data_IF_831879460459
#
_entry.id   IF_831879460459
#
_cell.length_a   1.000
_cell.length_b   1.000
_cell.length_c   1.000
_cell.angle_alpha   90.00
_cell.angle_beta   90.00
_cell.angle_gamma   90.00
#
_symmetry.space_group_name_H-M   'P 1'
#
loop_
_entity.id
_entity.type
_entity.pdbx_description
1 polymer ?
#
# COMPACT_ATOMS: atom_id res chain seq x y z
N UNK A 1 -14.63 16.75 -0.35
CA UNK A 1 -13.17 15.78 -0.36
C UNK A 1 -12.97 14.94 -1.63
N UNK A 2 -12.41 14.86 -2.18
CA UNK A 2 -12.24 14.63 -3.72
C UNK A 2 -11.67 13.15 -3.40
N UNK A 3 -12.58 11.94 -3.43
CA UNK A 3 -12.14 10.73 -3.32
C UNK A 3 -11.15 10.39 -4.50
N UNK A 4 -10.07 10.16 -4.73
CA UNK A 4 -8.81 10.00 -5.80
C UNK A 4 -9.41 8.17 -5.41
N UNK A 5 -9.68 7.68 -7.02
CA UNK A 5 -9.50 5.85 -6.76
C UNK A 5 -8.83 5.58 -6.92
N UNK A 6 -8.89 4.48 -5.98
CA UNK A 6 -7.64 3.47 -5.27
C UNK A 6 -7.40 2.93 -7.06
N UNK A 7 -5.80 3.31 -7.00
CA UNK A 7 -4.99 3.00 -8.24
C UNK A 7 -3.88 2.21 -8.40
N UNK A 8 -3.34 1.47 -9.26
CA UNK A 8 -2.34 0.80 -9.31
C UNK A 8 -1.40 1.38 -8.85
N UNK A 9 -1.42 2.98 -9.73
CA UNK A 9 -0.48 3.93 -9.25
C UNK A 9 0.10 4.49 -8.15
N UNK A 10 -1.25 4.25 -6.91
CA UNK A 10 -1.45 4.68 -5.51
C UNK A 10 -0.40 3.98 -4.72
N UNK A 11 -0.60 2.18 -5.57
CA UNK A 11 -0.26 1.01 -5.06
C UNK A 11 1.19 0.69 -5.10
N UNK A 12 1.57 1.34 -6.48
CA UNK A 12 3.49 1.42 -6.61
C UNK A 12 3.44 2.00 -6.04
N UNK A 13 3.44 3.76 -5.69
CA UNK A 13 3.81 4.67 -4.94
C UNK A 13 4.11 4.41 -3.29
N UNK A 14 3.02 3.16 -2.86
CA UNK A 14 3.03 3.02 -1.54
C UNK A 14 3.56 2.33 -0.95
N UNK A 15 4.46 0.68 -2.09
CA UNK A 15 4.98 -0.26 -1.92
C UNK A 15 6.35 0.14 -2.35
N UNK A 16 6.92 1.29 -2.61
CA UNK A 16 8.09 1.90 -2.89
C UNK A 16 8.72 2.64 -1.52
N UNK A 17 7.67 3.10 -1.27
CA UNK A 17 7.66 4.31 -0.18
C UNK A 17 8.26 2.79 1.29
N UNK A 18 7.34 1.84 1.36
CA UNK A 18 7.32 0.87 2.21
C UNK A 18 8.72 0.22 1.97
N UNK A 19 9.17 0.19 0.90
CA UNK A 19 10.51 -0.72 0.71
C UNK A 19 11.55 0.17 1.15
N UNK A 20 11.23 1.76 0.96
CA UNK A 20 12.33 2.30 1.06
C UNK A 20 12.53 2.63 2.94
N UNK A 21 11.47 2.57 3.46
CA UNK A 21 11.15 2.20 5.16
C UNK A 21 11.60 1.57 5.28
N UNK A 22 11.45 0.19 5.08
CA UNK A 22 12.26 -1.28 5.41
C UNK A 22 13.72 -1.26 5.07
N UNK A 23 14.14 -0.40 4.07
CA UNK A 23 15.77 -0.37 3.68
C UNK A 23 15.98 0.43 4.98
N UNK A 24 15.50 1.38 5.45
CA UNK A 24 15.69 1.91 6.71
C UNK A 24 15.79 1.36 8.02
N UNK A 25 15.57 0.00 7.89
CA UNK A 25 14.82 -0.46 9.35
C UNK A 25 13.58 0.07 10.15
N UNK A 26 12.91 0.63 9.42
CA UNK A 26 11.06 1.26 9.93
C UNK A 26 10.71 0.36 8.96
N UNK A 27 8.93 0.13 8.98
CA UNK A 27 7.78 -0.15 8.80
C UNK A 27 6.66 0.61 8.74
N UNK A 28 5.93 0.96 7.52
CA UNK A 28 4.66 1.90 7.63
C UNK A 28 3.61 0.69 7.64
N UNK A 29 2.65 1.30 8.20
CA UNK A 29 1.42 0.21 8.56
C UNK A 29 0.13 1.60 8.12
N UNK A 30 -0.83 0.80 7.17
CA UNK A 30 -1.41 1.03 6.63
C UNK A 30 -3.02 1.17 7.23
N UNK A 31 -3.54 2.15 8.44
CA UNK A 31 -4.16 2.25 8.90
C UNK A 31 -5.76 3.04 8.32
N UNK A 32 -6.59 2.12 8.88
CA UNK A 32 -7.92 2.43 8.59
C UNK A 32 -7.99 2.16 6.27
N UNK A 33 -6.86 1.73 6.03
CA UNK A 33 -7.19 0.64 4.50
C UNK A 33 -8.45 0.76 4.17
N UNK A 34 -9.03 1.02 3.30
CA UNK A 34 -10.56 0.56 2.64
C UNK A 34 -10.15 -0.78 2.28
N UNK A 35 -11.59 -1.62 2.34
CA UNK A 35 -11.67 -2.59 1.60
C UNK A 35 -10.62 -2.92 -0.13
N UNK A 36 -11.21 -1.93 -0.70
CA UNK A 36 -10.71 -2.08 -2.04
C UNK A 36 -9.70 -1.85 -2.40
N UNK A 37 -8.58 -0.79 -1.36
CA UNK A 37 -7.27 -1.02 -1.33
C UNK A 37 -6.53 -2.29 -1.26
N UNK A 38 -7.24 -2.72 0.23
CA UNK A 38 -6.35 -4.12 0.77
C UNK A 38 -6.54 -5.24 -0.72
N UNK A 39 -7.95 -5.18 -1.04
CA UNK A 39 -8.12 -5.85 -2.53
C UNK A 39 -7.34 -5.79 -3.77
N UNK A 40 -6.94 -4.30 -3.68
CA UNK A 40 -6.21 -4.22 -4.52
C UNK A 40 -4.90 -4.71 -4.67
N UNK A 41 -4.37 -4.34 -3.67
CA UNK A 41 -2.65 -5.22 -2.90
C UNK A 41 -2.83 -6.23 -3.28
N UNK A 42 -3.54 -7.40 -2.73
CA UNK A 42 -3.92 -9.02 -3.11
C UNK A 42 -3.68 -9.01 -4.46
N UNK A 43 -4.61 -8.34 -5.29
CA UNK A 43 -4.49 -8.38 -6.69
C UNK A 43 -2.97 -8.03 -7.01
N UNK A 44 -2.59 -7.62 -6.93
CA UNK A 44 -1.17 -7.17 -7.55
C UNK A 44 -0.34 -8.23 -6.81
N UNK A 45 -0.17 -8.98 -5.78
CA UNK A 45 0.57 -9.76 -5.15
C UNK A 45 1.67 -9.33 -4.10
N UNK A 46 1.20 -7.88 -3.49
CA UNK A 46 1.69 -7.27 -2.53
C UNK A 46 1.63 -7.17 -1.30
N UNK A 47 0.79 -7.90 -0.87
CA UNK A 47 0.27 -8.05 0.27
C UNK A 47 1.45 -8.31 1.50
N UNK A 48 2.42 -9.06 1.11
CA UNK A 48 3.91 -9.15 2.08
C UNK A 48 4.64 -7.86 2.06
N UNK A 49 4.58 -6.76 1.11
CA UNK A 49 4.84 -5.74 1.28
C UNK A 49 4.53 -4.73 1.85
N UNK A 50 2.69 -4.64 1.52
CA UNK A 50 1.98 -3.67 2.10
C UNK A 50 1.04 -4.15 3.23
N UNK A 51 1.44 -4.74 4.69
CA UNK A 51 0.83 -5.27 5.06
C UNK A 51 -0.78 -4.69 5.35
N UNK A 52 -1.77 -5.15 5.83
CA UNK A 52 -2.59 -4.32 7.05
C UNK A 52 -2.64 -3.86 7.98
#
# INVERSE_FOLDING_TARGET
>A
MSTLPVSAVTVDVLARLQLAARRSGSSIVLRNASAELLDLVAFMGLADVLPP
#
